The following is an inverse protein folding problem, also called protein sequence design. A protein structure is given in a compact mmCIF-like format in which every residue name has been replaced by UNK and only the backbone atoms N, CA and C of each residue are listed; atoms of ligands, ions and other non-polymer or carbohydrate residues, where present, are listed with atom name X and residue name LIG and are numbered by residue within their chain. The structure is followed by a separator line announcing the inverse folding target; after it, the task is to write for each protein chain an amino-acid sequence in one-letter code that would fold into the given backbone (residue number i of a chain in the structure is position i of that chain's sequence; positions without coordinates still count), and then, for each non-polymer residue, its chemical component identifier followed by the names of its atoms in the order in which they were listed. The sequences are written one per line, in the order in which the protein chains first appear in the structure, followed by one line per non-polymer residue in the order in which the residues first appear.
data_IF_975246374955
#
_entry.id   IF_975246374955
#
_cell.length_a   1.000
_cell.length_b   1.000
_cell.length_c   1.000
_cell.angle_alpha   90.00
_cell.angle_beta   90.00
_cell.angle_gamma   90.00
#
_symmetry.space_group_name_H-M   'P 1'
#
loop_
_entity.id
_entity.type
_entity.pdbx_description
1 polymer ?
#
# COMPACT_ATOMS: atom_id res chain seq x y z
N UNK A 1 4.05 -29.08 -4.01
CA UNK A 1 5.03 -29.09 -5.32
C UNK A 1 4.81 -28.02 -5.80
N UNK A 2 5.23 -26.83 -6.31
CA UNK A 2 5.04 -25.57 -6.78
C UNK A 2 5.28 -26.14 -8.54
N UNK A 3 4.63 -25.75 -9.51
CA UNK A 3 4.70 -26.02 -10.99
C UNK A 3 5.81 -24.79 -11.32
N UNK A 4 7.15 -25.25 -11.90
CA UNK A 4 8.14 -24.84 -12.46
C UNK A 4 7.12 -23.63 -13.29
N UNK A 5 7.37 -22.85 -13.58
CA UNK A 5 6.32 -21.50 -14.48
C UNK A 5 7.09 -21.43 -15.48
N UNK A 6 7.50 -21.92 -16.58
CA UNK A 6 8.69 -22.02 -17.56
C UNK A 6 8.47 -20.86 -18.38
N UNK A 7 7.53 -19.96 -18.83
CA UNK A 7 7.42 -18.87 -19.46
C UNK A 7 7.47 -18.00 -18.96
N UNK A 8 7.87 -16.72 -18.85
CA UNK A 8 7.52 -15.05 -18.82
C UNK A 8 6.50 -14.39 -19.59
N UNK A 9 6.39 -15.12 -21.09
CA UNK A 9 5.84 -14.88 -22.51
C UNK A 9 5.66 -15.88 -23.78
N UNK A 10 4.90 -15.73 -24.36
CA UNK A 10 5.00 -17.06 -25.66
C UNK A 10 4.45 -16.16 -26.81
N UNK A 11 5.18 -16.61 -27.75
CA UNK A 11 5.00 -15.94 -29.54
C UNK A 11 4.22 -16.99 -30.32
N UNK A 12 3.34 -16.83 -30.35
CA UNK A 12 2.19 -17.83 -31.57
C UNK A 12 1.42 -17.64 -32.24
N UNK A 13 1.08 -18.16 -33.03
CA UNK A 13 0.21 -17.77 -34.41
C UNK A 13 -1.17 -18.29 -34.18
N UNK A 14 -2.12 -17.78 -34.74
CA UNK A 14 -3.47 -18.31 -34.89
C UNK A 14 -3.83 -19.03 -36.09
N UNK A 15 -4.56 -20.06 -35.96
CA UNK A 15 -5.10 -20.85 -37.31
C UNK A 15 -5.53 -19.60 -38.35
N UNK A 16 -6.03 -18.54 -38.37
CA UNK A 16 -6.41 -17.71 -38.90
C UNK A 16 -5.84 -16.88 -39.53
N UNK A 17 -5.01 -16.25 -38.93
CA UNK A 17 -3.82 -15.30 -39.19
C UNK A 17 -2.48 -15.71 -39.63
N UNK A 18 -1.27 -15.45 -40.32
CA UNK A 18 -0.07 -15.26 -41.02
C UNK A 18 0.52 -14.71 -39.84
N UNK A 19 0.19 -13.62 -39.59
CA UNK A 19 1.15 -12.55 -38.22
C UNK A 19 1.10 -13.44 -36.69
N UNK A 20 2.07 -13.30 -36.45
CA UNK A 20 2.66 -13.76 -35.18
C UNK A 20 1.83 -12.67 -34.05
N UNK A 21 1.78 -13.69 -32.66
CA UNK A 21 0.77 -13.35 -31.75
C UNK A 21 1.75 -13.34 -30.24
N UNK A 22 2.08 -12.18 -29.53
CA UNK A 22 2.48 -12.39 -28.48
C UNK A 22 1.77 -12.50 -27.06
N UNK A 23 2.03 -13.15 -26.31
CA UNK A 23 1.25 -13.48 -25.15
C UNK A 23 2.23 -12.93 -23.82
N UNK A 24 2.18 -12.47 -22.96
CA UNK A 24 2.98 -12.20 -21.92
C UNK A 24 1.81 -11.38 -20.44
N UNK A 25 3.28 -11.23 -19.34
CA UNK A 25 2.58 -10.89 -18.24
C UNK A 25 2.96 -9.41 -17.77
N UNK A 26 2.09 -7.82 -18.07
CA UNK A 26 2.28 -6.78 -17.93
C UNK A 26 2.85 -6.72 -16.47
N UNK A 27 3.84 -5.82 -15.69
CA UNK A 27 3.51 -5.32 -14.47
C UNK A 27 2.41 -5.80 -13.19
N UNK A 28 1.51 -5.42 -13.72
CA UNK A 28 0.50 -5.75 -12.60
C UNK A 28 0.00 -6.84 -12.89
N UNK A 29 1.16 -8.20 -13.29
CA UNK A 29 0.50 -9.45 -13.34
C UNK A 29 -0.66 -10.13 -13.94
N UNK A 30 -1.05 -8.77 -15.03
CA UNK A 30 -2.65 -9.12 -15.84
C UNK A 30 -1.98 -9.56 -17.25
N UNK A 31 -1.94 -10.31 -18.09
CA UNK A 31 -1.86 -11.33 -18.88
C UNK A 31 -2.66 -10.22 -20.47
N UNK A 32 -1.73 -9.61 -21.00
CA UNK A 32 -1.41 -9.17 -22.08
C UNK A 32 -1.68 -9.94 -23.33
N UNK A 33 -2.20 -9.46 -24.56
CA UNK A 33 -1.90 -10.30 -25.59
C UNK A 33 -1.90 -9.38 -26.85
N UNK A 34 -1.34 -9.48 -27.55
CA UNK A 34 -0.66 -8.19 -28.75
C UNK A 34 -0.22 -8.95 -29.95
N UNK A 35 -1.04 -8.16 -31.06
CA UNK A 35 -0.17 -8.74 -32.70
C UNK A 35 0.90 -7.94 -32.68
N UNK A 36 1.72 -8.83 -33.24
CA UNK A 36 3.13 -7.83 -33.16
C UNK A 36 3.22 -7.65 -34.64
N UNK A 37 1.75 -7.64 -35.62
CA UNK A 37 2.12 -7.44 -36.89
C UNK A 37 3.30 -7.75 -37.92
N UNK A 38 3.84 -8.44 -37.39
CA UNK A 38 4.94 -9.70 -38.63
C UNK A 38 4.46 -10.76 -38.67
N UNK A 39 5.10 -11.36 -39.98
CA UNK A 39 4.93 -12.90 -40.36
C UNK A 39 6.45 -13.80 -40.07
N UNK A 40 7.24 -12.88 -39.56
CA UNK A 40 8.67 -13.34 -39.41
C UNK A 40 8.18 -13.54 -37.66
N UNK A 41 8.93 -14.35 -37.17
CA UNK A 41 9.17 -15.43 -35.99
C UNK A 41 10.05 -14.81 -34.74
N UNK A 42 11.53 -14.05 -35.83
CA UNK A 42 12.23 -13.66 -35.61
C UNK A 42 12.22 -12.18 -34.91
N UNK A 43 11.30 -11.41 -35.35
CA UNK A 43 11.11 -10.03 -35.29
C UNK A 43 9.72 -9.98 -34.51
N UNK A 44 8.69 -11.23 -34.35
CA UNK A 44 7.71 -11.37 -33.48
C UNK A 44 8.95 -11.30 -31.26
N UNK A 45 9.71 -12.04 -31.57
CA UNK A 45 10.59 -12.78 -30.75
C UNK A 45 11.24 -11.86 -30.41
N UNK A 46 11.82 -10.73 -31.08
CA UNK A 46 12.38 -9.26 -30.57
C UNK A 46 11.61 -8.56 -29.86
N UNK A 47 10.02 -8.07 -30.68
CA UNK A 47 8.95 -7.54 -30.12
C UNK A 47 8.78 -8.24 -28.78
N UNK A 48 8.81 -9.40 -28.39
CA UNK A 48 8.34 -10.06 -27.18
C UNK A 48 9.46 -9.62 -25.98
N UNK A 49 10.94 -9.75 -26.45
CA UNK A 49 11.94 -9.18 -25.59
C UNK A 49 12.11 -8.28 -24.93
N UNK A 50 11.33 -7.14 -26.60
CA UNK A 50 11.18 -5.37 -25.92
C UNK A 50 10.49 -5.53 -25.12
N UNK A 51 9.41 -5.92 -24.67
CA UNK A 51 8.06 -5.90 -23.59
C UNK A 51 8.48 -6.26 -22.58
N UNK A 52 9.10 -7.54 -22.56
CA UNK A 52 9.67 -8.09 -21.19
C UNK A 52 10.75 -7.11 -20.56
N UNK A 53 11.69 -6.66 -21.34
CA UNK A 53 12.71 -6.35 -21.53
C UNK A 53 12.06 -4.79 -20.80
N UNK A 54 11.13 -3.96 -21.34
CA UNK A 54 10.48 -2.44 -21.22
C UNK A 54 10.17 -2.90 -19.62
N UNK A 55 9.55 -4.44 -19.17
CA UNK A 55 9.08 -4.07 -18.03
C UNK A 55 10.05 -4.81 -16.99
N UNK A 56 11.27 -5.24 -17.23
CA UNK A 56 12.37 -4.94 -16.15
C UNK A 56 13.01 -3.81 -15.85
N UNK A 57 13.70 -3.01 -17.20
CA UNK A 57 13.94 -1.82 -17.68
C UNK A 57 13.41 -0.83 -16.55
N UNK A 58 11.87 -0.61 -16.35
CA UNK A 58 11.19 -0.25 -15.74
C UNK A 58 11.26 -0.39 -13.95
N UNK A 59 11.73 -1.92 -13.61
CA UNK A 59 12.17 -2.24 -12.31
C UNK A 59 13.60 -1.68 -12.12
N UNK A 60 14.58 -1.50 -13.00
CA UNK A 60 15.67 -1.51 -12.89
C UNK A 60 15.63 0.53 -12.96
N UNK A 61 14.91 1.26 -13.40
CA UNK A 61 14.66 2.70 -13.66
C UNK A 61 14.27 3.00 -12.11
N UNK A 62 13.16 2.08 -11.55
CA UNK A 62 12.19 2.29 -10.53
C UNK A 62 13.45 2.38 -9.36
N UNK A 63 14.29 1.42 -9.46
CA UNK A 63 15.61 1.10 -8.58
C UNK A 63 16.38 2.54 -8.81
N UNK A 64 16.94 2.46 -9.59
CA UNK A 64 18.12 3.83 -10.47
C UNK A 64 17.03 5.24 -9.63
N UNK A 65 16.16 5.63 -10.03
CA UNK A 65 15.24 6.52 -9.77
C UNK A 65 15.58 6.70 -7.85
N UNK A 66 15.14 5.16 -7.32
CA UNK A 66 15.38 5.54 -5.76
C UNK A 66 16.58 5.33 -5.33
N UNK A 67 17.51 5.26 -6.19
CA UNK A 67 19.42 5.40 -5.92
C UNK A 67 19.46 6.81 -5.74
N UNK A 68 18.73 7.84 -6.45
CA UNK A 68 19.10 9.00 -6.49
C UNK A 68 18.36 10.19 -5.46
N UNK A 69 16.91 9.67 -5.61
CA UNK A 69 16.05 10.61 -5.02
C UNK A 69 15.48 10.33 -3.34
N UNK A 70 15.53 11.64 -3.06
CA UNK A 70 15.13 11.73 -1.62
C UNK A 70 13.60 11.04 -0.88
N UNK A 71 13.47 10.77 0.21
CA UNK A 71 12.13 10.20 0.28
C UNK A 71 11.25 11.35 0.34
N UNK A 72 11.75 12.61 0.62
CA UNK A 72 11.59 14.29 0.61
C UNK A 72 10.58 14.29 -0.70
N UNK A 73 11.11 14.48 -1.41
CA UNK A 73 11.16 14.53 -3.05
C UNK A 73 9.98 13.59 -3.36
N UNK A 74 10.75 12.55 -3.07
CA UNK A 74 9.35 11.09 -3.57
C UNK A 74 8.25 11.63 -3.10
N UNK A 75 7.75 11.60 -1.57
CA UNK A 75 6.81 11.99 -1.43
C UNK A 75 5.96 13.60 -1.46
N UNK A 76 6.11 14.00 -2.13
CA UNK A 76 5.71 15.24 -2.70
C UNK A 76 4.96 15.00 -4.26
N UNK A 77 6.58 14.39 -4.69
CA UNK A 77 5.74 13.41 -6.16
C UNK A 77 4.22 12.77 -5.84
N UNK A 78 4.39 11.68 -4.99
CA UNK A 78 3.57 10.70 -4.71
C UNK A 78 1.82 11.50 -4.24
N UNK A 79 2.09 12.67 -3.64
CA UNK A 79 1.17 13.33 -3.03
C UNK A 79 0.18 13.75 -4.25
N UNK A 80 1.42 14.12 -5.36
CA UNK A 80 1.07 15.18 -6.26
C UNK A 80 0.42 14.17 -7.36
N UNK A 81 0.61 13.24 -7.89
CA UNK A 81 0.32 12.73 -9.15
C UNK A 81 -0.46 11.21 -8.98
N UNK A 82 -0.19 10.73 -7.14
CA UNK A 82 -0.70 9.40 -6.97
C UNK A 82 -2.02 9.43 -5.82
N UNK A 83 -1.72 10.08 -5.18
CA UNK A 83 -2.77 10.82 -4.30
C UNK A 83 -3.89 11.57 -4.39
N UNK A 84 -4.21 13.02 -5.32
CA UNK A 84 -5.19 13.26 -5.30
C UNK A 84 -5.83 12.80 -6.92
N UNK A 85 -7.47 13.16 -6.19
CA UNK A 85 -8.67 13.08 -7.05
C UNK A 85 -8.54 13.52 -8.38
N UNK A 86 -9.50 12.94 -9.76
CA UNK A 86 -9.97 11.34 -9.45
C UNK A 86 -9.02 10.13 -8.84
N UNK A 87 -7.96 10.08 -9.08
CA UNK A 87 -7.24 8.61 -8.84
C UNK A 87 -7.51 8.06 -7.41
N UNK A 88 -7.20 9.12 -6.53
CA UNK A 88 -7.85 8.36 -5.14
C UNK A 88 -8.62 9.27 -4.47
N UNK A 89 -9.83 8.98 -3.69
CA UNK A 89 -10.80 9.82 -2.72
C UNK A 89 -9.97 10.74 -1.55
N UNK A 90 -10.61 12.16 -1.58
CA UNK A 90 -9.87 13.08 -0.97
C UNK A 90 -9.75 12.77 0.47
N UNK A 91 -10.55 12.00 1.14
CA UNK A 91 -9.98 10.98 2.45
C UNK A 91 -8.95 10.34 2.27
N UNK A 92 -8.64 9.17 1.53
CA UNK A 92 -7.21 9.07 1.29
C UNK A 92 -6.22 9.84 1.14
N UNK A 93 -6.53 11.08 0.55
CA UNK A 93 -5.08 12.03 0.03
C UNK A 93 -4.66 12.69 1.28
N UNK A 94 -6.22 13.18 2.57
CA UNK A 94 -5.95 13.90 3.41
C UNK A 94 -5.38 12.65 4.57
N UNK A 95 -5.06 11.55 4.44
CA UNK A 95 -4.51 10.24 5.54
C UNK A 95 -3.34 10.31 4.49
N UNK A 96 -2.61 10.66 3.72
CA UNK A 96 -1.37 10.64 2.97
C UNK A 96 -1.08 11.62 3.44
N UNK A 97 -1.23 13.20 3.11
CA UNK A 97 -0.88 14.37 3.90
C UNK A 97 -0.59 14.34 5.64
N UNK A 98 -1.45 13.69 5.92
CA UNK A 98 -1.26 13.81 7.46
C UNK A 98 0.43 12.66 7.87
N UNK A 99 0.38 11.75 7.05
CA UNK A 99 1.75 10.77 7.23
C UNK A 99 2.29 11.35 6.76
N UNK A 100 2.57 11.94 5.93
CA UNK A 100 3.68 12.13 4.58
C UNK A 100 4.60 13.78 5.62
N UNK A 101 3.26 14.13 6.88
CA UNK A 101 3.81 15.24 7.66
C UNK A 101 4.70 14.66 8.81
N UNK A 102 4.67 12.96 8.82
CA UNK A 102 5.45 12.48 10.18
C UNK A 102 6.67 12.01 9.81
N UNK A 103 6.73 11.21 8.33
CA UNK A 103 7.58 10.65 8.11
C UNK A 103 8.74 12.07 7.39
N UNK A 104 8.24 13.21 6.77
CA UNK A 104 9.42 13.41 6.36
C UNK A 104 10.58 14.80 7.07
N UNK A 105 10.06 14.59 8.25
CA UNK A 105 11.07 15.13 9.30
C UNK A 105 12.27 14.03 9.93
N UNK A 106 11.72 12.47 9.53
CA UNK A 106 12.64 11.44 10.08
C UNK A 106 13.39 11.52 8.58
N UNK A 107 12.93 10.93 7.66
CA UNK A 107 13.05 10.17 6.28
C UNK A 107 13.58 11.18 5.33
N UNK A 108 13.24 12.40 5.42
CA UNK A 108 12.77 13.46 4.12
C UNK A 108 14.25 13.84 3.49
N UNK A 109 15.68 13.74 4.03
CA UNK A 109 16.92 14.14 3.40
C UNK A 109 17.73 12.67 3.32
N UNK A 110 17.33 11.39 3.98
CA UNK A 110 17.68 10.15 3.30
C UNK A 110 16.71 9.87 1.99
N UNK A 111 18.03 9.00 1.23
CA UNK A 111 17.66 8.41 0.31
C UNK A 111 16.60 7.06 0.14
N UNK A 112 15.62 7.11 -1.09
CA UNK A 112 15.19 5.57 -0.53
C UNK A 112 15.85 4.52 -0.10
N UNK A 113 16.77 4.00 -1.24
CA UNK A 113 17.57 2.90 -0.61
C UNK A 113 18.27 2.61 0.43
N UNK A 114 18.48 3.97 1.18
CA UNK A 114 18.92 3.87 2.48
C UNK A 114 17.56 3.80 3.65
N UNK A 115 16.71 3.51 3.37
CA UNK A 115 15.86 3.55 3.94
C UNK A 115 15.20 2.10 4.25
N UNK A 116 15.95 1.55 5.15
CA UNK A 116 16.18 0.01 5.99
C UNK A 116 14.58 -0.14 6.84
N UNK A 117 14.55 -1.76 6.70
CA UNK A 117 13.63 -2.02 7.34
C UNK A 117 13.78 -1.77 9.02
N UNK A 118 14.84 -1.88 9.86
CA UNK A 118 15.15 -1.51 10.94
C UNK A 118 15.36 0.09 11.16
N UNK A 119 15.45 1.34 10.00
CA UNK A 119 15.26 2.17 10.37
C UNK A 119 13.83 2.59 10.53
N UNK A 120 12.45 1.98 9.73
CA UNK A 120 10.91 2.26 9.71
C UNK A 120 10.60 1.31 11.68
N UNK A 121 11.18 0.36 11.92
CA UNK A 121 11.33 0.09 13.20
C UNK A 121 11.13 0.72 14.46
N UNK A 122 12.74 1.29 14.08
CA UNK A 122 13.13 2.07 15.33
C UNK A 122 12.29 3.34 15.67
N UNK A 123 12.16 4.11 14.20
CA UNK A 123 11.00 5.28 13.71
C UNK A 123 9.21 4.75 14.91
N UNK A 124 9.04 3.90 14.33
CA UNK A 124 7.48 2.98 15.08
C UNK A 124 7.72 3.00 16.34
N UNK A 125 8.69 2.35 17.01
CA UNK A 125 9.33 2.27 18.45
C UNK A 125 9.15 3.57 19.04
N UNK A 126 10.26 4.89 18.03
CA UNK A 126 10.23 6.02 19.14
C UNK A 126 8.44 6.65 18.80
N UNK A 127 7.71 6.33 17.52
CA UNK A 127 6.39 6.92 17.48
C UNK A 127 5.31 6.55 18.73
N UNK A 128 5.30 5.44 18.65
CA UNK A 128 4.01 4.64 20.02
C UNK A 128 4.64 5.02 20.68
N UNK A 129 5.90 5.38 21.52
CA UNK A 129 6.26 6.07 22.71
C UNK A 129 5.90 7.61 22.99
N UNK A 130 5.05 8.19 22.02
CA UNK A 130 5.19 9.76 21.78
C UNK A 130 3.77 9.57 22.52
N UNK A 131 3.01 10.90 22.91
CA UNK A 131 1.42 11.26 23.24
C UNK A 131 1.22 11.74 22.54
N UNK A 132 -0.42 11.67 22.37
CA UNK A 132 -1.35 12.73 21.74
C UNK A 132 -1.55 13.83 22.10
N UNK A 133 -1.11 14.43 21.25
CA UNK A 133 -1.21 16.17 21.06
C UNK A 133 -2.72 16.78 20.70
N UNK A 134 -3.14 16.76 21.44
CA UNK A 134 -4.85 18.00 21.25
C UNK A 134 -4.76 19.22 21.05
N UNK A 135 -4.91 19.78 20.22
CA UNK A 135 -4.93 20.79 20.30
C UNK A 135 -6.20 21.69 20.43
N UNK A 136 -6.54 22.66 21.57
CA UNK A 136 -7.40 23.27 22.06
C UNK A 136 -7.43 24.51 22.00
N UNK A 137 -8.64 25.27 22.20
CA UNK A 137 -8.85 26.62 22.44
C UNK A 137 -7.79 27.34 23.69
N UNK A 138 -7.25 26.83 24.49
CA UNK A 138 -6.29 27.47 25.51
C UNK A 138 -5.04 26.91 24.90
N UNK A 139 -4.59 25.99 23.82
CA UNK A 139 -2.97 25.40 23.49
C UNK A 139 -3.14 24.06 23.36
N UNK A 140 -2.73 23.01 23.97
CA UNK A 140 -2.30 22.32 23.79
C UNK A 140 -2.57 20.91 25.18
N UNK A 141 -3.44 20.03 24.64
CA UNK A 141 -3.67 19.14 26.13
C UNK A 141 -2.96 17.81 25.56
N UNK A 142 -1.50 17.18 26.65
CA UNK A 142 -1.53 15.92 26.68
C UNK A 142 -2.37 14.85 26.63
N UNK A 143 -2.70 13.75 25.66
CA UNK A 143 -3.78 12.44 25.97
C UNK A 143 -3.21 11.03 26.18
N UNK A 144 -3.15 10.02 26.01
CA UNK A 144 -2.87 8.91 25.95
C UNK A 144 -1.45 8.90 25.31
N UNK A 145 -0.61 7.93 25.25
CA UNK A 145 0.17 7.11 24.46
C UNK A 145 -0.34 6.65 23.22
N UNK A 146 0.02 7.05 22.05
CA UNK A 146 -0.16 6.90 20.72
C UNK A 146 -0.10 4.93 20.68
N UNK A 147 -1.55 4.41 20.53
CA UNK A 147 -1.35 2.96 20.44
C UNK A 147 -1.36 2.35 19.04
N UNK A 148 -0.54 1.22 18.92
CA UNK A 148 -0.56 0.66 17.59
C UNK A 148 -1.96 0.18 17.14
N UNK A 149 -2.59 0.36 15.99
CA UNK A 149 -3.70 0.31 14.95
C UNK A 149 -4.06 -1.16 15.38
N UNK A 150 -3.15 -2.29 15.50
CA UNK A 150 -3.77 -3.69 15.75
C UNK A 150 -4.68 -3.66 17.13
N UNK A 151 -3.73 -3.33 18.65
CA UNK A 151 -4.42 -3.18 19.64
C UNK A 151 -5.77 -2.72 19.46
N UNK A 152 -5.90 -1.35 18.92
CA UNK A 152 -7.78 -0.65 18.95
C UNK A 152 -8.62 -1.42 18.55
N UNK A 153 -8.35 -2.51 17.44
CA UNK A 153 -9.56 -3.45 17.11
C UNK A 153 -9.69 -4.30 17.95
N UNK A 154 -8.94 -4.63 18.60
CA UNK A 154 -9.37 -5.89 19.79
C UNK A 154 -10.11 -5.24 21.03
N UNK A 155 -9.26 -3.83 21.29
CA UNK A 155 -9.76 -3.16 22.46
C UNK A 155 -11.71 -2.63 22.30
N UNK A 156 -11.59 -2.12 21.18
CA UNK A 156 -12.93 -1.92 20.68
C UNK A 156 -14.13 -3.26 20.65
N UNK A 157 -13.56 -4.35 20.44
CA UNK A 157 -14.62 -5.45 20.76
C UNK A 157 -14.45 -6.19 21.87
N UNK A 158 -13.56 -5.60 22.84
CA UNK A 158 -13.89 -5.65 24.15
C UNK A 158 -14.83 -5.23 25.04
N UNK A 159 -14.51 -3.59 24.92
CA UNK A 159 -15.39 -2.53 25.46
C UNK A 159 -17.16 -2.58 24.81
N UNK A 160 -17.24 -3.40 23.81
CA UNK A 160 -18.71 -3.55 23.01
C UNK A 160 -19.06 -4.72 23.89
N UNK A 161 -18.71 -5.72 24.22
CA UNK A 161 -19.29 -6.86 25.06
C UNK A 161 -19.48 -6.74 26.68
N UNK A 162 -18.63 -5.92 27.19
CA UNK A 162 -18.93 -5.02 28.75
C UNK A 162 -20.24 -4.44 28.75
N UNK A 163 -21.21 -3.90 27.93
CA UNK A 163 -21.99 -3.37 27.78
C UNK A 163 -23.05 -3.70 27.79
N UNK A 164 -23.22 -5.38 27.09
CA UNK A 164 -24.01 -5.99 27.30
C UNK A 164 -24.70 -7.06 28.05
N UNK A 165 -23.70 -6.81 29.29
CA UNK A 165 -23.99 -7.63 30.07
C UNK A 165 -23.91 -7.32 31.73
N UNK A 166 -24.59 -6.19 31.59
CA UNK A 166 -25.35 -5.49 32.64
C UNK A 166 -26.86 -4.92 32.35
N UNK A 167 -27.48 -5.73 31.72
CA UNK A 167 -29.13 -5.76 31.89
C UNK A 167 -29.57 -7.18 32.59
N UNK A 168 -28.87 -7.08 34.58
CA UNK A 168 -29.61 -8.22 35.17
C UNK A 168 -30.60 -8.20 34.67
N UNK A 169 -31.61 -9.06 34.61
CA UNK A 169 -32.90 -9.55 35.43
C UNK A 169 -32.86 -9.25 37.19
N UNK A 170 -33.80 -8.43 37.50
CA UNK A 170 -34.28 -8.42 38.46
C UNK A 170 -36.04 -8.01 38.26
N UNK A 171 -36.26 -8.83 38.26
CA UNK A 171 -38.14 -8.96 38.56
C UNK A 171 -38.19 -8.78 39.98
N UNK A 172 -39.33 -7.62 40.33
CA UNK A 172 -39.64 -7.29 41.68
C UNK A 172 -40.83 -8.53 42.25
N UNK A 173 -40.32 -8.82 43.47
CA UNK A 173 -41.73 -10.01 43.90
C UNK A 173 -42.29 -8.93 45.15
N UNK A 174 -43.48 -8.99 44.85
CA UNK A 174 -44.55 -8.43 45.61
C UNK A 174 -44.76 -9.26 46.81
N UNK A 175 -44.44 -8.82 48.16
CA UNK A 175 -44.81 -9.60 48.91
C UNK A 175 -45.16 -8.42 50.22
N UNK A 176 -47.03 -7.87 49.78
CA UNK A 176 -47.57 -7.37 51.61
C UNK A 176 -48.45 -8.02 51.84
N UNK A 177 -48.42 -8.85 52.99
CA UNK A 177 -49.36 -9.31 53.80
C UNK A 177 -49.03 -9.51 55.15
N UNK A 178 -50.05 -8.57 56.44
CA UNK A 178 -49.98 -8.42 57.77
C UNK A 178 -49.65 -9.94 58.07
#
# INVERSE_FOLDING_TARGET
MARLREHDGVAFRRKESKVWWIRYRDRNGVRRRESTHTEDWNEAQRKLRERLQARDDNILDTVKKGESMSFGEWADFFLENYSKPPLRAESTHEINMRVAKHLKPVFGMSKLVDISADKIELYLRRRLRQRIRIKTGLGYREGSVLQAATDSVTSRRSQARDHFCFQATLIPLDISGP
#
